data_IF_029610341428
#
_entry.id   IF_029610341428
#
_cell.length_a   1.000
_cell.length_b   1.000
_cell.length_c   1.000
_cell.angle_alpha   90.00
_cell.angle_beta   90.00
_cell.angle_gamma   90.00
#
_symmetry.space_group_name_H-M   'P 1'
#
loop_
_entity.id
_entity.type
_entity.pdbx_description
1 polymer ?
#
# COMPACT_ATOMS: atom_id res chain seq x y z
N UNK A 1 0.74 4.16 12.38
CA UNK A 1 1.69 3.14 12.34
C UNK A 1 1.88 2.51 11.04
N UNK A 2 2.83 2.01 10.65
CA UNK A 2 3.57 1.51 9.69
C UNK A 2 3.17 0.07 9.63
N UNK A 3 2.68 -0.82 8.41
CA UNK A 3 2.82 -1.97 8.23
C UNK A 3 3.10 -2.44 7.03
N UNK A 4 3.44 -3.68 6.90
CA UNK A 4 3.63 -4.12 5.15
C UNK A 4 2.51 -5.02 4.28
N UNK A 5 2.42 -3.83 3.42
CA UNK A 5 1.67 -4.66 2.66
C UNK A 5 2.25 -5.04 1.48
N UNK A 6 1.54 -6.23 0.38
CA UNK A 6 2.23 -6.90 -0.52
C UNK A 6 1.33 -5.88 -1.84
N UNK A 7 2.65 -6.20 -3.05
CA UNK A 7 2.42 -5.10 -4.28
C UNK A 7 2.12 -6.27 -4.87
N UNK A 8 0.94 -6.40 -5.63
CA UNK A 8 1.12 -7.57 -6.32
C UNK A 8 1.32 -7.48 -7.77
N UNK A 9 1.56 -6.27 -8.36
CA UNK A 9 2.03 -5.59 -9.60
C UNK A 9 3.24 -6.03 -9.81
N UNK A 10 4.11 -5.41 -8.85
CA UNK A 10 5.63 -5.53 -8.57
C UNK A 10 6.23 -6.99 -8.30
N UNK A 11 5.34 -6.87 -6.85
CA UNK A 11 6.06 -8.39 -6.71
C UNK A 11 6.83 -8.09 -5.34
N UNK A 12 6.47 -6.88 -4.49
CA UNK A 12 7.06 -6.26 -3.46
C UNK A 12 6.32 -5.91 -2.79
N UNK A 13 6.82 -5.61 -1.16
CA UNK A 13 6.18 -5.66 0.09
C UNK A 13 6.76 -3.65 -0.44
N UNK A 14 5.49 -3.05 0.13
CA UNK A 14 5.33 -1.52 0.34
C UNK A 14 5.09 -1.48 1.75
N UNK A 15 5.55 -0.07 2.65
CA UNK A 15 5.30 0.07 3.81
C UNK A 15 4.45 1.13 4.07
N UNK A 16 3.28 1.03 4.48
CA UNK A 16 2.24 2.10 4.91
C UNK A 16 3.05 3.10 5.94
N UNK A 17 2.64 4.89 6.06
CA UNK A 17 3.15 5.22 6.62
C UNK A 17 2.05 6.52 7.50
N UNK A 18 0.82 6.31 6.09
CA UNK A 18 0.02 7.03 7.24
C UNK A 18 -1.78 6.02 6.63
N UNK A 19 -2.88 6.35 7.12
CA UNK A 19 -3.96 6.01 6.38
C UNK A 19 -4.45 5.79 5.06
N UNK A 20 -3.74 6.39 4.16
CA UNK A 20 -3.95 7.02 2.41
C UNK A 20 -2.30 7.11 1.80
N UNK A 21 -1.00 6.67 2.79
CA UNK A 21 0.11 6.96 2.16
C UNK A 21 0.76 5.72 2.25
N UNK A 22 1.73 5.34 1.26
CA UNK A 22 2.69 4.31 1.78
C UNK A 22 4.17 4.78 1.11
N UNK A 23 5.62 3.76 0.97
CA UNK A 23 6.38 3.93 0.97
C UNK A 23 6.61 2.26 -0.22
N UNK A 24 7.05 2.58 -1.22
CA UNK A 24 7.59 1.02 -1.91
C UNK A 24 8.54 0.90 -1.36
N UNK A 25 9.37 -0.05 -2.00
CA UNK A 25 10.85 -0.51 -1.55
C UNK A 25 11.66 0.47 -2.39
N UNK A 26 11.82 0.68 -3.59
CA UNK A 26 12.24 1.80 -4.03
C UNK A 26 12.52 3.18 -3.71
N UNK A 27 11.74 3.49 -2.25
CA UNK A 27 10.89 4.83 -1.87
C UNK A 27 10.49 5.49 -2.44
N UNK A 28 9.80 4.90 -3.48
CA UNK A 28 8.66 6.03 -4.45
C UNK A 28 7.15 6.14 -3.82
N UNK A 29 6.62 7.08 -3.02
CA UNK A 29 5.72 7.45 -2.82
C UNK A 29 4.22 6.86 -3.45
N UNK A 30 3.32 6.28 -2.37
CA UNK A 30 2.34 5.28 -3.41
C UNK A 30 1.01 5.91 -2.30
N UNK A 31 0.06 6.44 -2.99
CA UNK A 31 -1.65 6.96 -2.56
C UNK A 31 -2.56 5.79 -2.67
N UNK A 32 -2.93 5.77 -1.31
CA UNK A 32 -4.13 4.61 -0.79
C UNK A 32 -5.51 5.70 -2.19
N UNK A 33 -5.83 4.31 -2.86
CA UNK A 33 -7.06 4.20 -4.09
C UNK A 33 -8.17 3.73 -3.91
N UNK A 34 -8.06 2.47 -2.96
CA UNK A 34 -9.02 2.13 -2.11
C UNK A 34 -8.14 0.28 -1.31
N UNK A 35 -9.38 -0.25 -0.13
CA UNK A 35 -8.20 -0.74 0.16
C UNK A 35 -7.56 -1.77 -0.18
N UNK A 36 -7.64 -1.97 -1.54
CA UNK A 36 -6.95 -3.05 -2.13
C UNK A 36 -5.74 -2.61 -3.28
N UNK A 37 -6.24 -1.23 -3.11
CA UNK A 37 -5.32 -0.30 -4.64
C UNK A 37 -4.72 0.90 -3.89
N UNK A 38 -3.13 1.29 -4.70
CA UNK A 38 -2.61 2.34 -4.16
C UNK A 38 -2.13 2.71 -6.13
N UNK A 39 -2.04 3.78 -5.72
CA UNK A 39 -1.31 4.87 -7.24
C UNK A 39 -0.26 5.25 -6.74
N UNK A 40 0.85 5.32 -8.08
CA UNK A 40 2.14 5.59 -7.97
C UNK A 40 2.68 7.19 -7.89
N UNK A 41 2.83 7.94 -6.98
CA UNK A 41 2.53 8.93 -7.45
C UNK A 41 3.39 9.60 -8.45
N UNK A 42 4.59 8.78 -8.64
CA UNK A 42 5.48 8.85 -9.61
C UNK A 42 5.21 8.88 -11.19
N UNK A 43 4.32 8.05 -11.71
CA UNK A 43 3.78 7.67 -12.45
C UNK A 43 2.46 7.68 -13.16
N UNK A 44 1.78 7.40 -11.88
CA UNK A 44 -0.18 7.71 -11.67
C UNK A 44 -0.74 6.15 -12.18
N UNK A 45 0.47 5.05 -11.82
CA UNK A 45 -0.26 3.91 -11.92
C UNK A 45 -0.88 3.40 -10.95
N UNK A 46 -1.83 2.62 -11.56
CA UNK A 46 -2.68 1.54 -10.13
C UNK A 46 -1.95 0.09 -9.67
N UNK A 47 -1.96 0.14 -8.84
CA UNK A 47 -1.35 -1.10 -8.20
C UNK A 47 -1.94 -1.59 -7.43
N UNK A 48 -2.17 -3.13 -7.93
CA UNK A 48 -2.90 -3.77 -6.60
C UNK A 48 -2.50 -4.31 -5.83
N UNK A 49 -3.12 -4.07 -4.58
CA UNK A 49 -2.24 -4.72 -3.03
C UNK A 49 -2.75 -5.10 -2.44
N UNK A 50 -2.24 -6.33 -1.04
CA UNK A 50 -3.36 -7.13 -0.71
C UNK A 50 -4.32 -6.61 0.43
N UNK A 51 -3.94 -5.58 1.32
CA UNK A 51 -5.18 -4.48 1.94
C UNK A 51 -4.44 -3.48 2.73
N UNK A 52 -5.05 -2.16 2.49
CA UNK A 52 -4.92 -1.52 3.58
C UNK A 52 -5.18 -1.54 4.57
N UNK A 53 -6.42 -1.74 4.83
CA UNK A 53 -7.30 -2.39 6.08
C UNK A 53 -6.24 -3.19 6.75
N UNK A 54 -6.48 -3.28 8.10
CA UNK A 54 -6.11 -4.35 9.04
C UNK A 54 -7.01 -5.05 9.69
N UNK A 55 -7.60 -5.38 9.54
CA UNK A 55 -8.13 -5.63 10.37
C UNK A 55 -7.97 -6.81 10.76
N UNK A 56 -7.46 -6.28 11.04
CA UNK A 56 -7.74 -7.26 11.88
C UNK A 56 -7.85 -7.52 12.49
N UNK A 57 -7.70 -7.48 13.13
CA UNK A 57 -7.88 -7.53 13.61
C UNK A 57 -8.35 -7.79 14.02
N UNK A 58 -8.78 -7.88 14.10
CA UNK A 58 -8.94 -8.02 14.82
C UNK A 58 -9.49 -8.03 15.58
N UNK A 59 -9.49 -8.03 15.15
CA UNK A 59 -10.10 -8.26 16.06
C UNK A 59 -10.41 -8.99 16.49
N UNK A 60 -10.43 -8.60 16.38
CA UNK A 60 -10.74 -9.16 17.11
C UNK A 60 -11.30 -9.38 17.39
#
# INVERSE_FOLDING_TARGET
MGKCIFDFEDGDFIFTISDNKAMDSDGNLMLRMSDNMSMDMDSGEIHLVSSWSNDDEGDD
#
